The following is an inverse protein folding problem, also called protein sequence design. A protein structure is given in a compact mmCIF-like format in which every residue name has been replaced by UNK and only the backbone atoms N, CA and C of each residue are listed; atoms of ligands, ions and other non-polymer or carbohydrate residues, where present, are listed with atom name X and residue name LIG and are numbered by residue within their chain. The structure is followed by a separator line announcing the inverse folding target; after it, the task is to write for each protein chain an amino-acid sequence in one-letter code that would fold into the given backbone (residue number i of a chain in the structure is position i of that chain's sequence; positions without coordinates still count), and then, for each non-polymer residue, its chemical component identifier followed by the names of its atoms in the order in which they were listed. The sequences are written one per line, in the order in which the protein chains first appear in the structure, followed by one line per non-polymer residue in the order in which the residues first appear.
data_IF_662360949228
#
_entry.id   IF_662360949228
#
_cell.length_a   1.000
_cell.length_b   1.000
_cell.length_c   1.000
_cell.angle_alpha   90.00
_cell.angle_beta   90.00
_cell.angle_gamma   90.00
#
_symmetry.space_group_name_H-M   'P 1'
#
loop_
_entity.id
_entity.type
_entity.pdbx_description
1 polymer ?
#
# COMPACT_ATOMS: atom_id res chain seq x y z
N UNK A 1 20.02 12.40 -1.09
CA UNK A 1 18.72 12.62 -0.21
C UNK A 1 17.42 13.06 -1.05
N UNK A 2 16.11 12.17 -1.31
CA UNK A 2 15.20 12.60 -1.83
C UNK A 2 14.19 11.90 -2.03
N UNK A 3 12.67 12.17 -1.04
CA UNK A 3 11.93 11.98 -1.36
C UNK A 3 10.72 11.57 -0.33
N UNK A 4 11.59 11.15 0.54
CA UNK A 4 10.97 10.24 2.06
C UNK A 4 9.31 11.21 3.06
N UNK A 5 9.40 12.61 2.67
CA UNK A 5 8.02 13.57 3.14
C UNK A 5 6.99 13.02 2.87
N UNK A 6 6.63 12.43 1.46
CA UNK A 6 5.50 12.70 1.41
C UNK A 6 4.63 11.00 1.75
N UNK A 7 6.16 9.92 1.48
CA UNK A 7 5.40 8.28 1.69
C UNK A 7 4.86 8.21 2.87
N UNK A 8 5.16 8.77 4.17
CA UNK A 8 4.38 8.83 5.55
C UNK A 8 2.78 8.47 5.13
N UNK A 9 2.66 9.95 4.53
CA UNK A 9 0.89 10.07 4.44
C UNK A 9 0.52 8.96 3.69
N UNK A 10 0.93 8.35 2.72
CA UNK A 10 0.24 7.51 1.81
C UNK A 10 0.23 6.52 2.11
N UNK A 11 1.20 5.83 3.15
CA UNK A 11 1.66 4.47 3.99
C UNK A 11 0.30 4.29 4.61
N UNK A 12 0.15 5.47 5.52
CA UNK A 12 -0.84 5.57 6.72
C UNK A 12 -2.28 5.38 5.92
N UNK A 13 -2.37 6.20 4.94
CA UNK A 13 -3.59 6.42 3.69
C UNK A 13 -4.02 5.11 3.85
N UNK A 14 -3.19 4.35 2.70
CA UNK A 14 -3.54 2.85 1.91
C UNK A 14 -3.62 2.05 3.31
N UNK A 15 -3.17 1.84 4.56
CA UNK A 15 -3.19 1.00 5.41
C UNK A 15 -4.15 1.64 5.99
N UNK A 16 -4.54 2.76 6.03
CA UNK A 16 -6.56 3.07 6.93
C UNK A 16 -7.39 2.64 5.64
N UNK A 17 -7.29 2.68 4.66
CA UNK A 17 -8.22 1.86 3.56
C UNK A 17 -7.83 0.72 3.58
N UNK A 18 -6.95 -0.12 3.78
CA UNK A 18 -6.67 -0.99 3.48
C UNK A 18 -7.04 -2.07 4.81
N UNK A 19 -7.41 -1.71 5.73
CA UNK A 19 -7.75 -1.78 6.99
C UNK A 19 -9.59 -2.15 7.32
N UNK A 20 -10.02 -1.24 6.23
CA UNK A 20 -11.65 -1.70 6.00
C UNK A 20 -11.93 -2.61 5.10
N UNK A 21 -11.17 -2.30 3.69
CA UNK A 21 -11.54 -3.13 2.49
C UNK A 21 -10.17 -3.52 1.57
N UNK A 22 -9.84 -4.59 1.55
CA UNK A 22 -8.99 -4.75 0.20
C UNK A 22 -8.93 -3.92 -0.61
N UNK A 23 -7.71 -3.59 -1.06
CA UNK A 23 -7.60 -2.34 -2.23
C UNK A 23 -7.20 -3.29 -3.26
N UNK A 24 -7.25 -2.92 -4.46
CA UNK A 24 -7.52 -3.30 -6.12
C UNK A 24 -5.58 -3.18 -6.49
N UNK A 25 -4.97 -3.82 -7.08
CA UNK A 25 -3.82 -2.98 -7.85
C UNK A 25 -3.81 -1.38 -8.62
N UNK A 26 -4.80 -2.07 -9.28
CA UNK A 26 -5.52 -0.76 -9.61
C UNK A 26 -5.90 0.42 -9.45
N UNK A 27 -6.00 0.79 -8.18
CA UNK A 27 -6.75 1.64 -6.99
C UNK A 27 -5.51 2.29 -6.90
N UNK A 28 -4.43 1.53 -6.08
CA UNK A 28 -3.24 1.62 -5.42
C UNK A 28 -2.30 2.31 -6.48
N UNK A 29 -2.33 2.25 -7.97
CA UNK A 29 -1.65 2.99 -8.88
C UNK A 29 -1.93 4.06 -9.27
N UNK A 30 -3.71 4.44 -9.33
CA UNK A 30 -4.45 5.30 -9.64
C UNK A 30 -4.09 6.55 -7.96
N UNK A 31 -4.00 6.07 -7.04
CA UNK A 31 -3.81 6.79 -5.86
C UNK A 31 -2.11 7.31 -5.64
N UNK A 32 -1.37 6.29 -6.04
CA UNK A 32 0.15 6.42 -6.60
C UNK A 32 0.57 7.57 -7.41
N UNK A 33 0.10 7.82 -8.08
CA UNK A 33 -0.18 8.72 -9.64
C UNK A 33 -0.40 9.64 -9.10
N UNK A 34 -1.48 9.59 -8.60
CA UNK A 34 -2.43 11.12 -7.94
C UNK A 34 -1.70 11.86 -6.77
N UNK A 35 -1.08 11.18 -5.92
CA UNK A 35 -0.06 11.54 -4.77
C UNK A 35 1.47 11.61 -5.30
N UNK A 36 2.06 11.68 -6.58
CA UNK A 36 3.28 11.41 -7.10
C UNK A 36 4.24 10.84 -6.30
N UNK A 37 3.72 9.74 -5.74
CA UNK A 37 4.26 8.79 -4.84
C UNK A 37 4.67 7.00 -5.86
N UNK A 38 6.05 6.67 -6.30
CA UNK A 38 6.57 5.27 -6.56
C UNK A 38 5.83 4.45 -5.76
N UNK A 39 5.65 3.26 -6.98
CA UNK A 39 5.33 1.62 -6.34
C UNK A 39 6.21 1.47 -5.08
N UNK A 40 7.76 2.12 -5.01
CA UNK A 40 8.45 1.34 -4.25
C UNK A 40 7.56 1.46 -2.95
N UNK A 41 6.95 2.48 -2.79
CA UNK A 41 6.53 2.01 -1.65
C UNK A 41 5.55 1.16 -1.00
N UNK A 42 4.42 0.50 -1.91
CA UNK A 42 4.21 -0.71 -2.05
C UNK A 42 5.15 -1.82 -1.85
N UNK A 43 6.31 -1.99 -2.50
CA UNK A 43 7.33 -3.03 -2.25
C UNK A 43 7.83 -3.00 -0.86
N UNK A 44 7.84 -1.33 -0.54
CA UNK A 44 8.38 -1.51 1.34
C UNK A 44 7.78 -2.11 2.31
N UNK A 45 5.99 -1.82 2.03
CA UNK A 45 5.13 -1.94 2.69
C UNK A 45 4.73 -3.55 3.09
N UNK A 46 5.01 -4.23 1.92
CA UNK A 46 4.96 -5.81 1.48
C UNK A 46 6.55 -6.48 2.44
N UNK A 47 7.75 -5.99 1.80
CA UNK A 47 8.82 -6.69 2.32
C UNK A 47 8.78 -6.08 4.30
N UNK A 48 8.24 -5.29 4.51
CA UNK A 48 8.12 -4.70 5.86
C UNK A 48 7.11 -6.02 6.57
N UNK A 49 5.87 -6.45 5.38
CA UNK A 49 4.95 -7.50 6.23
C UNK A 49 3.69 -6.26 6.60
N UNK A 50 4.16 -4.97 6.84
CA UNK A 50 2.76 -3.51 6.58
C UNK A 50 1.48 -4.61 5.95
N UNK A 51 1.64 -5.08 4.91
CA UNK A 51 0.37 -5.17 3.93
C UNK A 51 0.61 -6.83 3.19
N UNK A 52 -0.33 -7.48 3.04
CA UNK A 52 -0.30 -8.50 2.25
C UNK A 52 -0.73 -8.44 1.25
N UNK A 53 -0.25 -9.02 -0.19
CA UNK A 53 -0.80 -9.30 -1.48
C UNK A 53 -1.39 -10.51 -1.26
N UNK A 54 -2.71 -10.44 -2.25
CA UNK A 54 -3.09 -11.82 -2.70
C UNK A 54 -3.48 -12.00 -4.36
N UNK A 55 -4.04 -12.32 -4.40
CA UNK A 55 -3.99 -12.68 -6.20
C UNK A 55 -5.72 -13.02 -5.78
N UNK A 56 -6.92 -12.74 -6.57
CA UNK A 56 -8.07 -12.92 -6.31
C UNK A 56 -8.90 -13.12 -7.70
N UNK A 57 -9.29 -14.09 -8.51
CA UNK A 57 -10.25 -14.34 -9.49
C UNK A 57 -9.22 -13.17 -11.04
N UNK A 58 -8.13 -13.81 -10.78
CA UNK A 58 -6.95 -12.99 -11.64
C UNK A 58 -6.65 -11.52 -11.35
N UNK A 59 -7.21 -11.08 -10.22
CA UNK A 59 -6.46 -10.26 -10.06
C UNK A 59 -5.93 -9.63 -8.42
N UNK A 60 -5.13 -9.03 -8.84
CA UNK A 60 -4.31 -8.41 -7.20
C UNK A 60 -4.71 -7.62 -6.26
N UNK A 61 -4.80 -8.04 -5.24
CA UNK A 61 -5.13 -7.00 -3.91
C UNK A 61 -4.32 -7.54 -3.19
N UNK A 62 -4.39 -6.20 -2.12
CA UNK A 62 -3.67 -5.93 -0.96
C UNK A 62 -4.51 -5.38 0.11
N UNK A 63 -4.34 -6.10 1.45
CA UNK A 63 -4.82 -5.71 2.52
C UNK A 63 -3.71 -5.13 3.71
N UNK A 64 -4.22 -4.85 4.41
CA UNK A 64 -3.73 -4.54 5.91
C UNK A 64 -3.04 -5.66 6.73
N UNK A 65 -1.77 -6.28 6.81
CA UNK A 65 -1.51 -7.00 8.01
C UNK A 65 -1.35 -6.29 9.14
N UNK A 66 -2.59 -7.22 9.82
CA UNK A 66 -3.15 -6.96 11.69
C UNK A 66 -2.18 -7.34 12.20
N UNK A 67 -1.34 -7.84 11.60
CA UNK A 67 -0.21 -8.88 12.65
C UNK A 67 0.95 -7.89 13.01
N UNK A 68 1.12 -7.15 12.13
CA UNK A 68 1.97 -6.31 12.12
C UNK A 68 2.32 -5.31 13.66
N UNK A 69 3.41 -5.50 14.37
CA UNK A 69 3.30 -4.65 15.57
C UNK A 69 4.74 -3.90 15.25
N UNK A 70 4.21 -2.48 15.45
CA UNK A 70 5.36 -1.12 15.05
C UNK A 70 5.97 -1.65 16.60
#
# INVERSE_FOLDING_TARGET
ENGFFFTDDIREDLLGIASVHPIREDIIEGLLKKRNADRSVLTELLEQGKIAEFSYGGRKFYKRNLLFKE
#
